data_IF_641760766942
#
_entry.id   IF_641760766942
#
_cell.length_a   1.000
_cell.length_b   1.000
_cell.length_c   1.000
_cell.angle_alpha   90.00
_cell.angle_beta   90.00
_cell.angle_gamma   90.00
#
_symmetry.space_group_name_H-M   'P 1'
#
loop_
_entity.id
_entity.type
_entity.pdbx_description
1 polymer ?
#
# COMPACT_ATOMS: atom_id res chain seq x y z
N UNK A 1 -4.29 -5.96 -8.86
CA UNK A 1 -4.35 -6.69 -7.18
C UNK A 1 -4.28 -5.98 -6.32
N UNK A 2 -5.20 -6.32 -5.18
CA UNK A 2 -4.85 -5.36 -3.94
C UNK A 2 -4.64 -7.08 -3.27
N UNK A 3 -3.67 -6.92 -2.00
CA UNK A 3 -3.43 -8.19 -0.70
C UNK A 3 -5.07 -8.22 -0.26
N UNK A 4 -5.36 -9.75 0.26
CA UNK A 4 -6.26 -9.55 1.40
C UNK A 4 -7.11 -8.41 2.13
N UNK A 5 -7.55 -8.39 2.48
CA UNK A 5 -8.11 -7.06 3.49
C UNK A 5 -7.40 -6.17 2.91
N UNK A 6 -6.75 -5.53 2.01
CA UNK A 6 -6.63 -4.31 1.82
C UNK A 6 -7.69 -3.35 1.00
N UNK A 7 -8.74 -2.32 1.32
CA UNK A 7 -9.54 -2.04 1.33
C UNK A 7 -9.22 -0.79 0.10
N UNK A 8 -10.35 -0.44 -0.55
CA UNK A 8 -9.97 1.05 -1.81
C UNK A 8 -10.42 0.43 -2.97
N UNK A 9 -10.02 0.96 -4.61
CA UNK A 9 -10.10 0.69 -5.35
C UNK A 9 -9.81 -0.50 -6.14
N UNK A 10 -10.27 -1.22 -6.79
CA UNK A 10 -9.65 -2.22 -7.90
C UNK A 10 -9.86 -2.02 -9.48
N UNK A 11 -9.18 -2.14 -10.24
CA UNK A 11 -9.26 -2.01 -12.00
C UNK A 11 -9.20 -3.54 -12.62
N UNK A 12 -10.32 -4.08 -12.62
CA UNK A 12 -10.62 -5.26 -13.39
C UNK A 12 -10.97 -5.02 -15.05
N UNK A 13 -10.02 -5.29 -15.84
CA UNK A 13 -9.65 -5.87 -16.87
C UNK A 13 -10.98 -6.69 -17.37
N UNK A 14 -12.11 -6.54 -18.73
CA UNK A 14 -12.62 -7.75 -19.12
C UNK A 14 -11.60 -8.17 -20.34
N UNK A 15 -10.61 -8.16 -20.57
CA UNK A 15 -10.46 -8.81 -21.82
C UNK A 15 -8.83 -8.79 -21.63
N UNK A 16 -7.69 -9.75 -22.26
CA UNK A 16 -6.85 -9.58 -22.02
C UNK A 16 -5.64 -8.31 -22.51
N UNK A 17 -5.89 -7.67 -23.68
CA UNK A 17 -5.33 -6.49 -24.12
C UNK A 17 -5.58 -5.33 -23.53
N UNK A 18 -6.73 -5.26 -23.00
CA UNK A 18 -7.16 -4.55 -21.72
C UNK A 18 -6.43 -4.55 -20.34
N UNK A 19 -6.29 -5.80 -20.01
CA UNK A 19 -5.13 -5.96 -19.01
C UNK A 19 -3.83 -6.06 -19.24
N UNK A 20 -2.85 -6.55 -19.89
CA UNK A 20 -1.99 -6.10 -20.63
C UNK A 20 -1.33 -4.35 -20.44
N UNK A 21 -2.05 -3.37 -21.33
CA UNK A 21 -2.18 -2.11 -21.08
C UNK A 21 -2.14 -1.35 -19.75
N UNK A 22 -3.04 -1.59 -18.79
CA UNK A 22 -3.31 -1.41 -17.91
C UNK A 22 -2.42 -1.72 -17.04
N UNK A 23 -1.82 -3.19 -16.81
CA UNK A 23 -0.59 -3.50 -16.12
C UNK A 23 0.28 -2.74 -16.20
N UNK A 24 0.37 -2.08 -17.31
CA UNK A 24 1.89 -1.29 -17.26
C UNK A 24 1.43 0.53 -17.02
N UNK A 25 0.39 0.92 -17.16
CA UNK A 25 0.00 2.33 -17.24
C UNK A 25 -0.79 2.70 -15.97
N UNK A 26 -1.26 1.94 -15.33
CA UNK A 26 -2.18 2.40 -13.98
C UNK A 26 -0.95 2.63 -12.96
N UNK A 27 -1.35 3.69 -12.19
CA UNK A 27 -1.02 4.58 -11.61
C UNK A 27 -1.96 4.44 -9.96
N UNK A 28 -1.75 3.96 -8.96
CA UNK A 28 -1.79 4.10 -7.95
C UNK A 28 -1.52 4.87 -6.48
N UNK A 29 -2.71 5.42 -5.46
CA UNK A 29 -2.06 5.96 -4.52
C UNK A 29 -2.79 5.28 -3.44
N UNK A 30 -2.18 4.99 -2.34
CA UNK A 30 -2.74 4.31 -1.21
C UNK A 30 -2.43 5.45 -0.02
N UNK A 31 -3.84 5.30 0.81
CA UNK A 31 -3.67 6.19 2.02
C UNK A 31 -3.57 4.85 3.41
N UNK A 32 -2.29 4.94 3.86
CA UNK A 32 -2.58 4.20 5.20
C UNK A 32 -1.92 4.43 6.46
N UNK A 33 -2.02 3.70 7.72
CA UNK A 33 -2.02 4.41 9.12
C UNK A 33 -1.17 3.54 9.68
N UNK A 34 0.35 3.96 10.16
CA UNK A 34 1.42 3.60 10.38
C UNK A 34 1.16 3.46 12.07
N UNK A 35 1.95 2.45 12.65
CA UNK A 35 2.30 2.75 14.17
C UNK A 35 3.42 3.90 14.64
N UNK A 36 3.57 4.66 15.53
CA UNK A 36 4.51 5.77 15.58
C UNK A 36 4.51 7.04 15.43
N UNK A 37 5.00 7.21 15.63
CA UNK A 37 5.23 8.89 14.55
C UNK A 37 6.09 9.24 13.90
N UNK A 38 5.59 9.24 12.58
CA UNK A 38 6.69 9.89 11.45
C UNK A 38 6.65 11.35 10.64
N UNK A 39 7.33 11.69 10.42
CA UNK A 39 7.42 13.12 10.37
C UNK A 39 8.08 13.81 8.56
N UNK A 40 7.59 14.35 7.91
CA UNK A 40 7.91 15.03 6.64
C UNK A 40 7.43 13.69 5.27
N UNK A 41 8.47 13.41 4.31
CA UNK A 41 7.87 12.49 3.60
C UNK A 41 9.65 11.73 2.90
N UNK A 42 9.50 10.41 2.45
CA UNK A 42 10.92 10.05 1.98
C UNK A 42 10.56 8.70 1.14
N UNK A 43 11.54 7.95 1.22
CA UNK A 43 11.07 6.73 -0.10
C UNK A 43 12.06 5.74 0.82
N UNK A 44 11.36 4.53 0.61
CA UNK A 44 11.82 3.71 1.00
C UNK A 44 12.10 2.58 -0.08
N UNK A 45 13.72 2.40 -0.43
CA UNK A 45 14.45 1.71 -2.00
C UNK A 45 14.82 0.38 -1.35
N UNK A 46 14.08 -0.21 -0.64
CA UNK A 46 15.46 -2.04 -0.38
C UNK A 46 13.76 -3.00 -1.47
N UNK A 47 14.90 -4.08 -2.00
CA UNK A 47 14.58 -4.85 -2.21
C UNK A 47 13.87 -6.56 -1.07
N UNK A 48 12.51 -6.96 -1.50
CA UNK A 48 11.68 -7.25 -1.65
C UNK A 48 11.86 -9.43 -1.61
N UNK A 49 11.58 -10.03 -0.98
CA UNK A 49 11.40 -11.13 -1.35
C UNK A 49 10.88 -12.18 -0.83
N UNK A 50 10.01 -13.75 -1.06
CA UNK A 50 9.75 -14.58 -0.24
C UNK A 50 10.01 -14.67 0.81
N UNK A 51 9.28 -14.71 2.14
CA UNK A 51 10.35 -15.36 2.95
C UNK A 51 10.58 -16.98 3.50
N UNK A 52 11.88 -17.46 3.75
CA UNK A 52 12.08 -18.90 3.86
C UNK A 52 11.28 -19.40 4.41
N UNK A 53 10.59 -20.66 4.01
CA UNK A 53 9.51 -21.31 5.09
C UNK A 53 8.28 -20.86 5.10
N UNK A 54 7.59 -19.89 4.46
CA UNK A 54 6.46 -19.20 4.08
C UNK A 54 6.10 -19.40 2.78
N UNK A 55 4.76 -18.97 2.75
CA UNK A 55 3.78 -19.41 1.61
C UNK A 55 3.15 -17.95 1.29
N UNK A 56 3.58 -17.10 1.54
CA UNK A 56 2.83 -15.59 1.30
C UNK A 56 3.86 -14.46 1.74
N UNK A 57 4.42 -15.13 3.08
CA UNK A 57 4.91 -13.59 4.24
C UNK A 57 6.22 -13.23 3.10
N UNK A 58 6.48 -12.08 3.08
CA UNK A 58 7.49 -11.45 2.68
C UNK A 58 8.54 -11.21 3.18
N UNK A 59 10.07 -11.06 3.15
CA UNK A 59 10.77 -10.17 3.64
C UNK A 59 11.74 -8.91 2.97
N UNK A 60 12.45 -8.20 3.65
CA UNK A 60 13.57 -7.33 2.70
C UNK A 60 15.03 -8.45 2.86
N UNK A 61 15.31 -8.38 1.36
CA UNK A 61 16.60 -9.07 1.47
C UNK A 61 17.37 -8.80 0.40
N UNK A 62 18.28 -8.73 0.13
CA UNK A 62 19.82 -8.03 -0.99
C UNK A 62 19.31 -9.01 -2.19
N UNK A 63 18.92 -10.39 -1.92
CA UNK A 63 18.60 -10.97 -3.20
C UNK A 63 17.17 -10.96 -3.73
N UNK A 64 16.63 -10.13 -3.03
CA UNK A 64 14.64 -9.70 -3.39
C UNK A 64 14.89 -9.17 -5.22
N UNK A 65 13.53 -8.84 -4.82
CA UNK A 65 13.37 -8.00 -6.30
C UNK A 65 13.30 -6.71 -5.74
N UNK A 66 14.01 -5.88 -6.55
CA UNK A 66 13.59 -4.42 -6.63
C UNK A 66 12.41 -3.85 -5.85
N UNK A 67 12.39 -3.09 -5.08
CA UNK A 67 10.65 -2.44 -4.37
C UNK A 67 11.14 -1.05 -4.21
N UNK A 68 10.40 -0.08 -4.57
CA UNK A 68 10.47 1.46 -4.39
C UNK A 68 9.23 2.02 -3.82
N UNK A 69 9.00 2.67 -2.65
CA UNK A 69 7.73 2.88 -1.68
C UNK A 69 7.95 4.90 -1.74
N UNK A 70 7.10 5.17 -2.12
CA UNK A 70 7.11 6.78 -2.08
C UNK A 70 6.22 7.31 -0.76
N UNK A 71 6.56 7.49 0.33
CA UNK A 71 5.33 8.27 1.16
C UNK A 71 5.75 9.53 1.65
N UNK A 72 4.50 9.87 2.26
CA UNK A 72 4.43 11.35 3.08
C UNK A 72 3.25 11.24 3.81
N UNK A 73 4.00 12.10 5.24
CA UNK A 73 3.08 12.42 6.34
C UNK A 73 1.72 13.48 5.58
N UNK A 74 0.62 13.34 6.31
CA UNK A 74 -0.44 14.15 5.73
C UNK A 74 -1.44 14.07 6.77
N UNK A 75 -1.26 13.63 8.17
CA UNK A 75 -1.50 13.40 9.30
C UNK A 75 -1.15 12.78 10.64
N UNK A 76 -1.94 12.71 11.63
CA UNK A 76 -1.72 11.39 12.46
C UNK A 76 -1.60 12.18 14.09
N UNK A 77 -1.51 11.27 15.28
CA UNK A 77 -1.89 11.38 16.16
C UNK A 77 0.06 11.39 17.47
N UNK A 78 -0.06 11.31 18.60
CA UNK A 78 1.11 11.00 18.78
C UNK A 78 1.11 9.20 19.01
N UNK A 79 0.69 8.23 18.27
CA UNK A 79 0.22 7.02 18.70
C UNK A 79 0.60 6.69 17.40
N UNK A 80 0.17 7.49 15.94
CA UNK A 80 -0.39 6.69 14.51
C UNK A 80 -0.07 7.68 13.38
N UNK A 81 0.93 7.55 12.28
CA UNK A 81 0.71 8.43 11.12
C UNK A 81 -0.07 8.16 10.20
N UNK A 82 -0.74 8.91 9.93
CA UNK A 82 -1.33 8.83 8.37
C UNK A 82 -0.40 9.23 7.14
N UNK A 83 -0.60 8.31 6.33
CA UNK A 83 0.44 8.31 4.74
C UNK A 83 -0.66 8.45 3.64
N UNK A 84 0.51 9.39 2.66
CA UNK A 84 -0.23 9.12 1.47
C UNK A 84 1.22 8.45 0.86
N UNK A 85 0.95 7.24 -0.04
CA UNK A 85 2.12 6.51 -0.70
C UNK A 85 1.81 6.46 -1.74
N UNK A 86 2.89 6.72 -2.94
CA UNK A 86 3.02 5.95 -4.15
C UNK A 86 3.70 5.16 -4.34
N UNK A 87 3.54 4.22 -5.70
CA UNK A 87 4.49 2.95 -5.30
C UNK A 87 5.32 3.07 -7.06
N UNK A 88 6.74 2.76 -7.41
CA UNK A 88 7.37 2.81 -8.49
C UNK A 88 7.51 1.34 -9.09
N UNK A 89 6.75 0.07 -7.53
CA UNK A 89 6.74 -0.95 -8.21
C UNK A 89 5.65 -1.86 -7.09
N UNK A 90 5.31 -2.94 -7.71
CA UNK A 90 3.94 -3.33 -6.84
C UNK A 90 4.64 -4.96 -6.55
N UNK A 91 5.17 -4.86 -5.25
CA UNK A 91 5.48 -6.63 -5.08
C UNK A 91 4.28 -6.83 -4.21
N UNK A 92 3.88 -7.96 -3.88
CA UNK A 92 3.40 -8.55 -3.03
C UNK A 92 3.69 -7.88 -1.55
N UNK A 93 2.64 -7.47 -0.69
CA UNK A 93 2.95 -6.96 0.26
C UNK A 93 3.54 -5.76 0.53
N UNK A 94 4.19 -5.19 -0.11
CA UNK A 94 5.28 -4.33 -0.17
C UNK A 94 5.62 -2.67 0.62
N UNK A 95 4.22 -2.57 0.42
CA UNK A 95 3.92 -1.31 1.66
C UNK A 95 4.03 -1.75 3.24
N UNK A 96 3.49 -2.65 3.42
CA UNK A 96 3.33 -3.65 4.41
C UNK A 96 5.26 -4.22 5.11
N UNK A 97 5.71 -4.67 4.02
CA UNK A 97 7.20 -5.16 4.65
C UNK A 97 7.63 -3.98 4.86
N UNK A 98 7.67 -2.82 3.73
CA UNK A 98 8.44 -1.39 4.05
C UNK A 98 8.56 -0.77 5.08
N UNK A 99 7.12 -0.80 5.41
CA UNK A 99 6.77 -0.13 6.69
C UNK A 99 7.44 -0.71 8.11
N UNK A 100 6.80 -2.10 8.35
CA UNK A 100 7.49 -2.93 8.95
C UNK A 100 9.24 -3.05 9.60
N UNK A 101 9.94 -3.11 8.05
CA UNK A 101 11.58 -3.10 7.95
C UNK A 101 11.66 -1.62 8.39
N UNK A 102 11.30 -0.75 8.42
CA UNK A 102 11.78 0.55 8.87
C UNK A 102 11.17 1.16 10.68
N UNK A 103 10.50 -0.27 11.07
CA UNK A 103 9.82 0.11 12.23
C UNK A 103 8.96 0.74 12.84
N UNK A 104 8.11 0.89 11.43
CA UNK A 104 6.64 1.34 11.47
C UNK A 104 5.67 0.67 11.04
N UNK A 105 5.05 -0.41 11.56
CA UNK A 105 3.85 -1.49 10.50
C UNK A 105 3.18 -0.59 10.66
N UNK A 106 2.51 -1.16 10.10
CA UNK A 106 0.83 -0.72 9.64
C UNK A 106 0.06 -1.10 10.77
N UNK A 107 -0.66 0.10 11.47
CA UNK A 107 -1.81 -0.71 12.48
C UNK A 107 -2.70 -1.68 11.95
N UNK A 108 -2.77 -2.97 13.04
CA UNK A 108 -3.82 -4.12 12.40
C UNK A 108 -3.15 -4.94 11.76
N UNK A 109 -2.01 -4.78 11.65
CA UNK A 109 -1.07 -5.94 10.65
C UNK A 109 -0.07 -6.56 11.15
N UNK A 110 -0.80 -7.72 11.72
CA UNK A 110 -0.18 -8.70 12.66
C UNK A 110 0.85 -9.67 11.92
N UNK A 111 1.08 -9.98 10.84
CA UNK A 111 1.63 -10.68 10.06
C UNK A 111 3.17 -10.16 9.82
N UNK A 112 3.06 -8.36 10.03
CA UNK A 112 4.35 -7.37 9.57
C UNK A 112 4.09 -6.70 11.30
N UNK A 113 4.26 -7.21 12.63
CA UNK A 113 4.41 -6.36 13.51
C UNK A 113 3.08 -5.16 14.07
N UNK A 114 2.15 -5.31 13.50
CA UNK A 114 1.06 -4.34 13.52
C UNK A 114 0.15 -4.64 14.81
N UNK A 115 -0.48 -4.18 15.61
CA UNK A 115 -0.84 -4.14 16.76
C UNK A 115 -2.87 -3.95 16.27
N UNK A 116 -3.64 -5.27 16.80
CA UNK A 116 -4.55 -5.04 16.48
C UNK A 116 -5.92 -3.69 17.48
N UNK A 117 -5.19 -3.66 17.70
CA UNK A 117 -5.79 -2.33 18.29
C UNK A 117 -6.76 -1.18 17.58
N UNK A 118 -7.90 -1.15 17.92
CA UNK A 118 -8.83 -0.70 16.80
C UNK A 118 -9.02 -0.96 15.76
N UNK A 119 -8.88 -1.74 15.26
CA UNK A 119 -8.57 -2.41 13.81
C UNK A 119 -8.12 -3.82 13.70
N UNK A 120 -8.94 -4.28 12.80
CA UNK A 120 -8.58 -6.18 12.77
C UNK A 120 -8.35 -6.54 11.14
N UNK A 121 -7.32 -5.05 10.80
CA UNK A 121 -6.99 -5.90 9.54
C UNK A 121 -6.07 -4.80 9.10
N UNK A 122 -5.10 -5.02 8.12
CA UNK A 122 -3.96 -3.59 7.91
C UNK A 122 -4.62 -2.27 7.40
N UNK A 123 -4.02 -1.12 8.33
CA UNK A 123 -4.59 -0.06 7.74
C UNK A 123 -4.05 0.46 6.54
N UNK A 124 -4.47 0.03 5.12
CA UNK A 124 -4.02 0.27 3.77
C UNK A 124 -5.44 0.36 3.01
N UNK A 125 -5.24 1.37 2.42
CA UNK A 125 -6.85 1.67 1.11
C UNK A 125 -5.56 2.13 0.28
N UNK A 126 -6.49 1.41 -1.21
CA UNK A 126 -6.04 2.20 -2.19
C UNK A 126 -7.33 3.34 -2.39
N UNK A 127 -6.69 4.20 -2.07
CA UNK A 127 -7.57 5.58 -2.35
C UNK A 127 -7.16 6.11 -3.25
N UNK A 128 -6.79 6.18 -4.28
CA UNK A 128 -6.26 6.67 -5.86
C UNK A 128 -6.40 5.96 -6.93
N UNK A 129 -7.14 5.82 -8.01
CA UNK A 129 -6.60 5.06 -9.25
C UNK A 129 -6.40 5.91 -10.71
N UNK A 130 -5.30 5.97 -11.69
CA UNK A 130 -5.02 7.10 -12.54
C UNK A 130 -4.83 6.20 -14.18
N UNK A 131 -5.91 6.31 -14.66
CA UNK A 131 -5.01 5.75 -15.88
C UNK A 131 -5.76 5.78 -17.57
N UNK A 132 -5.15 5.70 -17.99
CA UNK A 132 -5.47 5.68 -19.64
C UNK A 132 -6.36 4.48 -20.40
N UNK A 133 -7.88 5.37 -20.19
CA UNK A 133 -8.81 3.64 -21.10
C UNK A 133 -8.28 3.37 -22.19
N UNK A 134 -7.92 1.87 -22.20
CA UNK A 134 -6.97 1.82 -23.31
C UNK A 134 -7.83 1.21 -24.47
N UNK A 135 -8.70 1.47 -24.75
CA UNK A 135 -9.74 1.47 -25.70
C UNK A 135 -9.84 2.68 -26.35
N UNK A 136 -10.62 3.83 -25.86
CA UNK A 136 -11.43 5.26 -25.63
C UNK A 136 -9.95 6.22 -25.56
N UNK A 137 -8.85 6.05 -24.90
CA UNK A 137 -8.08 6.67 -24.96
C UNK A 137 -7.78 7.90 -23.67
N UNK A 138 -9.32 8.26 -22.76
CA UNK A 138 -10.04 8.85 -22.40
C UNK A 138 -8.56 8.90 -20.90
N UNK A 139 -8.52 9.70 -20.16
CA UNK A 139 -7.90 9.94 -18.83
C UNK A 139 -9.09 9.44 -17.96
N UNK A 140 -8.89 8.84 -16.95
CA UNK A 140 -9.63 8.31 -16.11
C UNK A 140 -9.21 8.12 -14.16
N UNK A 141 -9.71 9.22 -13.72
CA UNK A 141 -9.26 9.34 -12.08
C UNK A 141 -10.63 9.17 -11.56
N UNK A 142 -10.33 8.04 -10.59
CA UNK A 142 -10.44 7.38 -9.45
C UNK A 142 -10.54 7.66 -7.79
N UNK A 143 -11.49 8.25 -7.10
CA UNK A 143 -10.68 8.09 -5.86
C UNK A 143 -12.04 7.53 -4.89
N UNK A 144 -11.47 7.14 -3.76
CA UNK A 144 -12.47 6.45 -2.72
C UNK A 144 -12.01 7.11 -1.64
N UNK A 145 -12.72 7.72 -0.22
CA UNK A 145 -12.08 8.01 1.02
C UNK A 145 -11.19 6.61 1.64
N UNK A 146 -10.58 6.40 2.44
CA UNK A 146 -10.31 5.64 3.94
C UNK A 146 -11.26 4.85 4.30
N UNK A 147 -11.96 4.18 4.75
CA UNK A 147 -13.03 3.92 5.28
C UNK A 147 -12.40 4.56 7.15
N UNK A 148 -13.76 4.30 7.88
CA UNK A 148 -13.67 4.95 9.36
C UNK A 148 -13.20 4.13 10.05
N UNK A 149 -12.85 3.06 9.74
CA UNK A 149 -11.97 2.31 10.71
C UNK A 149 -10.69 3.01 11.05
N UNK A 150 -10.25 2.83 10.13
CA UNK A 150 -8.91 3.54 9.31
C UNK A 150 -8.54 5.24 10.01
N UNK A 151 -9.93 6.13 9.68
CA UNK A 151 -9.78 7.37 10.07
C UNK A 151 -10.15 7.50 11.90
N UNK A 152 -10.68 6.65 12.26
CA UNK A 152 -10.53 6.62 13.75
C UNK A 152 -9.25 6.34 14.58
N UNK A 153 -8.28 6.05 13.54
CA UNK A 153 -7.14 5.75 14.44
C UNK A 153 -6.14 7.01 14.67
N UNK A 154 -6.29 7.96 13.74
CA UNK A 154 -6.05 9.52 13.50
C UNK A 154 -6.61 10.75 14.19
N UNK A 155 -7.34 10.45 15.07
CA UNK A 155 -8.63 11.55 15.22
C UNK A 155 -8.13 11.65 16.59
#
# INVERSE_FOLDING_TARGET
RLDKDTSGLIVIAKHGYAAAVLSKSIEKEYTAVCEGVLKGEGTIDVPIRLKEGYTIQREVAKDGQRAVTHWKVVGGTNHHTLLQIRLETGRTHQIRVHFSHIGHPLAGDDMYGGRLNGIGRQALCCSKVLFVHPVTGHRIELACPPQDDMMALVQ
#
